data_IF_686154160598
#
_entry.id   IF_686154160598
#
_cell.length_a   1.000
_cell.length_b   1.000
_cell.length_c   1.000
_cell.angle_alpha   90.00
_cell.angle_beta   90.00
_cell.angle_gamma   90.00
#
_symmetry.space_group_name_H-M   'P 1'
#
loop_
_entity.id
_entity.type
_entity.pdbx_description
1 polymer ?
#
# COMPACT_ATOMS: atom_id res chain seq x y z
N UNK A 1 9.46 28.30 5.64
CA UNK A 1 9.58 27.92 6.01
C UNK A 1 9.28 26.26 5.10
N UNK A 2 10.41 25.24 5.26
CA UNK A 2 10.68 24.19 4.20
C UNK A 2 9.77 23.17 4.80
N UNK A 3 8.94 22.69 4.16
CA UNK A 3 7.95 21.46 4.29
C UNK A 3 8.35 20.19 4.88
N UNK A 4 7.41 19.65 5.63
CA UNK A 4 8.18 18.55 6.50
C UNK A 4 9.08 16.99 5.41
N UNK A 5 9.46 16.47 5.93
CA UNK A 5 10.24 15.11 5.69
C UNK A 5 9.06 14.44 6.01
N UNK A 6 8.77 13.55 4.41
CA UNK A 6 7.79 12.54 5.44
C UNK A 6 8.49 11.21 4.90
N UNK A 7 8.52 10.21 5.81
CA UNK A 7 8.31 8.94 6.02
C UNK A 7 7.30 8.03 5.38
N UNK A 8 7.42 6.95 4.18
CA UNK A 8 6.30 5.96 4.30
C UNK A 8 6.38 5.07 5.31
N UNK A 9 5.22 4.13 5.69
CA UNK A 9 5.77 3.04 6.24
C UNK A 9 4.87 2.17 5.51
N UNK A 10 5.33 0.46 5.47
CA UNK A 10 3.88 -0.47 5.13
C UNK A 10 2.87 -0.63 5.13
N UNK A 11 2.43 0.04 5.40
CA UNK A 11 0.65 0.04 5.80
C UNK A 11 0.10 1.06 4.68
N UNK A 12 0.30 2.89 4.90
CA UNK A 12 0.12 2.87 3.60
C UNK A 12 0.51 2.76 2.40
N UNK A 13 2.10 2.21 1.77
CA UNK A 13 2.70 1.96 0.88
C UNK A 13 1.21 0.68 0.56
N UNK A 14 0.89 -0.57 1.40
CA UNK A 14 0.53 -1.52 0.54
C UNK A 14 -1.02 -0.79 0.46
N UNK A 15 -2.08 0.11 1.86
CA UNK A 15 -3.09 0.35 1.30
C UNK A 15 -2.83 1.21 -0.03
N UNK A 16 -1.78 2.14 -0.39
CA UNK A 16 -1.91 2.75 -1.56
C UNK A 16 -1.79 1.75 -3.16
N UNK A 17 -1.33 0.33 -2.80
CA UNK A 17 -1.18 -0.37 -4.10
C UNK A 17 -2.30 -0.78 -4.18
N UNK A 18 -2.86 -1.51 -2.94
CA UNK A 18 -3.94 -2.47 -2.94
C UNK A 18 -5.27 -1.45 -2.97
N UNK A 19 -5.72 -1.27 -4.38
CA UNK A 19 -7.06 -1.06 -4.65
C UNK A 19 -8.52 -1.76 -3.83
N UNK A 20 -8.19 -2.80 -3.60
CA UNK A 20 -9.21 -3.67 -2.66
C UNK A 20 -8.61 -3.16 -0.90
N UNK A 21 -8.16 -2.81 -0.69
CA UNK A 21 -8.17 -2.12 0.57
C UNK A 21 -8.82 -1.42 1.04
N UNK A 22 -9.23 -1.93 2.82
CA UNK A 22 -10.27 -0.76 3.21
C UNK A 22 -9.63 0.63 3.41
N UNK A 23 -8.64 1.06 3.47
CA UNK A 23 -7.76 2.00 3.73
C UNK A 23 -7.36 2.87 2.30
N UNK A 24 -7.60 2.51 0.68
CA UNK A 24 -7.21 2.55 -0.39
C UNK A 24 -7.43 4.26 -0.72
N UNK A 25 -8.75 4.64 -0.51
CA UNK A 25 -9.47 5.74 -0.94
C UNK A 25 -8.96 7.49 0.24
N UNK A 26 -8.48 6.30 1.03
CA UNK A 26 -7.96 7.47 2.47
C UNK A 26 -6.33 7.82 2.25
N UNK A 27 -6.25 6.57 2.05
CA UNK A 27 -4.44 6.75 1.45
C UNK A 27 -4.53 7.93 0.64
N UNK A 28 -4.81 7.51 -0.29
CA UNK A 28 -4.66 8.14 -1.65
C UNK A 28 -4.93 10.19 -1.62
N UNK A 29 -5.80 10.24 -0.35
CA UNK A 29 -6.61 11.64 -0.10
C UNK A 29 -5.56 11.54 0.49
N UNK A 30 -4.41 11.21 1.55
CA UNK A 30 -3.75 11.76 2.14
C UNK A 30 -2.28 11.77 1.30
N UNK A 31 -1.64 10.82 0.59
CA UNK A 31 -0.52 10.93 -0.05
C UNK A 31 -0.68 12.63 -1.84
N UNK A 32 -2.08 12.89 -2.24
CA UNK A 32 -2.32 13.76 -2.87
C UNK A 32 -2.16 14.89 -2.14
N UNK A 33 -2.25 15.05 -0.76
CA UNK A 33 -1.74 16.15 -0.02
C UNK A 33 -0.72 16.63 0.25
N UNK A 34 0.42 15.40 0.32
CA UNK A 34 1.90 15.76 0.88
C UNK A 34 2.80 16.35 -0.49
N UNK A 35 3.93 17.09 0.15
CA UNK A 35 4.49 17.37 -0.71
C UNK A 35 5.86 16.42 -0.78
N UNK A 36 6.19 16.02 -2.35
CA UNK A 36 7.38 15.42 -2.50
C UNK A 36 8.49 15.81 -2.61
N UNK A 37 10.00 14.98 -2.01
CA UNK A 37 9.80 13.40 -2.02
C UNK A 37 9.47 12.72 -0.90
N UNK A 38 8.75 11.68 -1.08
CA UNK A 38 7.76 10.87 -0.02
C UNK A 38 9.52 9.84 0.38
N UNK A 39 9.93 9.13 1.60
CA UNK A 39 11.19 8.81 1.49
C UNK A 39 10.82 7.14 2.16
N UNK A 40 11.61 6.11 1.91
CA UNK A 40 11.05 4.77 2.61
C UNK A 40 12.43 4.35 2.64
N UNK A 41 12.78 3.12 3.27
CA UNK A 41 13.70 2.14 3.57
C UNK A 41 13.41 0.34 2.79
N UNK A 42 14.55 0.58 2.67
CA UNK A 42 14.31 -1.20 2.13
C UNK A 42 13.49 -2.36 2.59
N UNK A 43 13.11 -2.20 4.51
CA UNK A 43 13.05 -3.10 4.71
C UNK A 43 11.10 -2.63 4.57
N UNK A 44 10.36 -1.63 4.40
CA UNK A 44 9.58 -1.08 4.06
C UNK A 44 9.15 -1.93 2.67
N UNK A 45 9.70 -1.57 1.59
CA UNK A 45 9.35 -2.41 0.55
C UNK A 45 9.61 -3.79 0.30
N UNK A 46 10.53 -4.33 0.98
CA UNK A 46 10.28 -5.67 1.34
C UNK A 46 9.16 -6.34 1.71
N UNK A 47 8.57 -5.83 2.89
CA UNK A 47 7.75 -5.96 3.56
C UNK A 47 6.06 -5.62 2.70
N UNK A 48 6.11 -4.84 1.82
CA UNK A 48 5.16 -4.45 1.23
C UNK A 48 4.77 -5.45 -0.24
N UNK A 49 6.14 -6.14 -0.54
CA UNK A 49 6.19 -6.59 -1.47
C UNK A 49 5.68 -8.31 -1.27
N UNK A 50 6.08 -8.28 0.10
CA UNK A 50 5.60 -9.97 0.91
C UNK A 50 4.28 -10.12 1.40
N UNK A 51 3.51 -9.03 1.24
CA UNK A 51 2.31 -8.47 1.86
C UNK A 51 1.04 -8.46 0.51
N UNK A 52 1.35 -7.34 -0.80
CA UNK A 52 0.92 -7.44 -1.68
C UNK A 52 0.86 -9.04 -2.17
N UNK A 53 1.86 -9.55 -2.40
CA UNK A 53 1.92 -11.18 -3.46
C UNK A 53 0.70 -11.74 -2.60
N UNK A 54 0.57 -11.92 -1.04
CA UNK A 54 -0.35 -12.47 -0.19
C UNK A 54 -1.46 -12.13 -1.12
N UNK A 55 -2.11 -10.90 -0.40
CA UNK A 55 -3.02 -10.19 -0.89
C UNK A 55 -3.77 -11.05 -2.48
N UNK A 56 -2.98 -11.11 -3.49
CA UNK A 56 -3.18 -11.62 -4.76
C UNK A 56 -3.27 -13.01 -4.62
N UNK A 57 -2.89 -13.71 -4.12
CA UNK A 57 -2.77 -15.23 -3.82
C UNK A 57 -4.20 -15.45 -3.11
N UNK A 58 -4.68 -14.72 -2.21
CA UNK A 58 -5.68 -15.00 -1.24
C UNK A 58 -7.30 -14.75 -2.43
N UNK A 59 -6.94 -13.83 -2.59
CA UNK A 59 -7.80 -13.37 -4.36
C UNK A 59 -7.98 -14.72 -4.94
N UNK A 60 -7.03 -14.84 -5.84
CA UNK A 60 -6.86 -15.87 -6.54
C UNK A 60 -7.65 -17.35 -6.01
N UNK A 61 -7.52 -17.66 -5.01
CA UNK A 61 -7.88 -18.48 -4.06
C UNK A 61 -9.54 -18.59 -3.91
N UNK A 62 -9.49 -17.25 -3.65
CA UNK A 62 -11.23 -17.02 -3.57
C UNK A 62 -11.67 -17.00 -4.97
N UNK A 63 -10.96 -16.45 -5.89
CA UNK A 63 -11.71 -16.99 -7.16
C UNK A 63 -12.08 -17.81 -7.44
N UNK A 64 -11.35 -19.45 -7.03
CA UNK A 64 -10.92 -20.29 -7.47
C UNK A 64 -12.56 -21.29 -6.90
N UNK A 65 -12.76 -20.64 -5.54
CA UNK A 65 -13.52 -21.34 -4.49
C UNK A 65 -15.04 -20.96 -4.87
N UNK A 66 -14.88 -19.60 -5.88
CA UNK A 66 -17.06 -19.09 -6.26
C UNK A 66 -17.28 -19.68 -7.42
N UNK A 67 -16.92 -20.46 -8.46
CA UNK A 67 -16.49 -20.57 -9.82
C UNK A 67 -16.36 -22.17 -9.93
N UNK A 68 -16.60 -22.65 -9.31
CA UNK A 68 -16.88 -24.55 -8.98
C UNK A 68 -18.60 -24.54 -8.38
#
# INVERSE_FOLDING_TARGET
>A
MKPPKVVVDTGPLVAYLNKTDQYHEWVVTQFAALIPPLFTCEAVISESCFLLNRYEKSRMSLWNRHML
#
